data_IF_223062047948
#
_entry.id   IF_223062047948
#
_cell.length_a   1.000
_cell.length_b   1.000
_cell.length_c   1.000
_cell.angle_alpha   90.00
_cell.angle_beta   90.00
_cell.angle_gamma   90.00
#
_symmetry.space_group_name_H-M   'P 1'
#
loop_
_entity.id
_entity.type
_entity.pdbx_description
1 polymer ?
#
# COMPACT_ATOMS: atom_id res chain seq x y z
N UNK A 1 -0.44 -10.95 4.24
CA UNK A 1 0.25 -10.71 2.84
C UNK A 1 -0.57 -8.89 2.15
N UNK A 2 -1.72 -8.57 2.65
CA UNK A 2 -1.79 -7.42 2.47
C UNK A 2 -1.24 -6.22 2.71
N UNK A 3 -0.83 -6.54 4.21
CA UNK A 3 0.49 -4.96 4.38
C UNK A 3 1.96 -4.89 3.66
N UNK A 4 2.26 -6.49 2.92
CA UNK A 4 3.51 -6.86 2.33
C UNK A 4 3.29 -6.09 0.73
N UNK A 5 1.93 -6.20 0.50
CA UNK A 5 1.17 -5.53 -0.75
C UNK A 5 1.35 -4.23 -0.49
N UNK A 6 1.06 -3.57 0.17
CA UNK A 6 0.95 -2.27 0.14
C UNK A 6 2.46 -1.31 1.12
N UNK A 7 3.17 -2.29 1.14
CA UNK A 7 4.51 -1.70 1.25
C UNK A 7 4.90 -1.65 0.16
N UNK A 8 4.75 -2.42 -1.15
CA UNK A 8 5.70 -2.71 -2.09
C UNK A 8 5.17 -1.70 -2.92
N UNK A 9 3.55 -1.02 -3.07
CA UNK A 9 2.63 -0.14 -3.51
C UNK A 9 3.54 1.27 -2.96
N UNK A 10 3.65 1.56 -1.55
CA UNK A 10 3.98 2.51 -0.86
C UNK A 10 5.75 2.33 -1.71
N UNK A 11 6.62 1.66 -1.53
CA UNK A 11 7.67 1.61 -2.03
C UNK A 11 8.07 2.46 -3.44
N UNK A 12 7.16 1.99 -4.55
CA UNK A 12 7.19 2.28 -5.74
C UNK A 12 6.66 3.92 -6.06
N UNK A 13 5.44 4.06 -4.97
CA UNK A 13 5.79 5.90 -5.46
C UNK A 13 6.59 6.41 -4.92
N UNK A 14 7.82 6.17 -3.51
CA UNK A 14 8.39 6.44 -2.92
C UNK A 14 9.60 7.02 -3.96
N UNK A 15 9.80 5.66 -4.98
CA UNK A 15 11.24 5.17 -5.86
C UNK A 15 10.19 6.23 -6.95
N UNK A 16 9.73 6.59 -7.02
CA UNK A 16 9.02 7.65 -8.48
C UNK A 16 9.06 6.49 -9.61
N UNK A 17 8.38 5.08 -9.18
CA UNK A 17 8.19 3.87 -10.16
C UNK A 17 6.63 4.28 -10.03
N UNK A 18 6.50 4.41 -11.48
CA UNK A 18 5.42 3.94 -11.70
C UNK A 18 4.42 2.43 -12.22
N UNK A 19 3.96 2.40 -11.29
CA UNK A 19 3.53 0.96 -9.83
C UNK A 19 1.81 1.45 -9.84
N UNK A 20 0.90 0.68 -10.23
CA UNK A 20 -0.16 0.51 -10.29
C UNK A 20 -0.69 -0.17 -8.78
N UNK A 21 -2.05 -0.39 -8.03
CA UNK A 21 -2.38 -0.98 -7.21
C UNK A 21 -2.78 -2.00 -7.93
N UNK A 22 -3.42 -2.24 -9.21
CA UNK A 22 -4.05 -3.54 -10.40
C UNK A 22 -2.65 -4.36 -10.49
N UNK A 23 -1.79 -3.93 -10.69
CA UNK A 23 -0.24 -4.74 -10.79
C UNK A 23 0.20 -4.99 -9.95
N UNK A 24 0.61 -4.50 -8.79
CA UNK A 24 0.25 -5.22 -7.45
C UNK A 24 -0.62 -6.31 -6.57
N UNK A 25 -2.04 -6.04 -7.37
CA UNK A 25 -3.51 -6.91 -6.91
C UNK A 25 -2.90 -7.97 -7.74
N UNK A 26 -2.13 -8.07 -9.03
CA UNK A 26 -2.39 -9.28 -9.91
C UNK A 26 -0.91 -9.98 -9.35
N UNK A 27 -0.14 -9.40 -9.00
CA UNK A 27 0.90 -10.04 -8.27
C UNK A 27 0.45 -11.15 -6.77
N UNK A 28 0.18 -10.18 -5.78
CA UNK A 28 -0.26 -10.47 -4.70
C UNK A 28 -1.57 -10.89 -4.28
N UNK A 29 -2.04 -11.15 -5.09
CA UNK A 29 -3.49 -12.35 -5.33
C UNK A 29 -4.52 -11.90 -4.52
N UNK A 30 -4.71 -9.97 -4.58
CA UNK A 30 -5.77 -9.80 -3.38
C UNK A 30 -6.21 -8.36 -4.06
N UNK A 31 -7.31 -7.98 -3.39
CA UNK A 31 -8.16 -6.97 -4.10
C UNK A 31 -6.69 -5.31 -4.09
N UNK A 32 -7.86 -4.62 -4.93
CA UNK A 32 -6.98 -2.98 -5.09
C UNK A 32 -7.85 -3.07 -3.57
N UNK A 33 -8.59 -2.93 -3.12
CA UNK A 33 -9.71 -2.19 -1.71
C UNK A 33 -8.12 -2.95 -0.60
N UNK A 34 -8.00 -3.69 -0.63
CA UNK A 34 -7.60 -4.46 0.58
C UNK A 34 -5.95 -3.79 0.52
N UNK A 35 -5.33 -3.53 -0.73
CA UNK A 35 -4.07 -2.74 -0.88
C UNK A 35 -4.05 -1.42 -0.37
N UNK A 36 -5.44 -0.60 -0.88
CA UNK A 36 -5.50 0.99 -0.78
C UNK A 36 -6.11 0.91 0.97
N UNK A 37 -6.25 0.01 1.53
CA UNK A 37 -6.53 0.25 2.70
C UNK A 37 -5.63 0.15 3.75
N UNK A 38 -4.61 -1.10 3.54
CA UNK A 38 -3.69 -1.01 4.17
C UNK A 38 -2.45 0.19 3.99
N UNK A 39 -2.21 0.22 2.74
CA UNK A 39 -1.64 1.84 2.18
C UNK A 39 -2.08 3.11 3.29
N UNK A 40 -3.30 3.38 2.97
CA UNK A 40 -4.01 4.19 4.54
C UNK A 40 -3.34 3.92 5.67
N UNK A 41 -3.56 3.32 6.06
CA UNK A 41 -3.03 2.90 7.73
C UNK A 41 -1.59 2.98 7.67
N UNK A 42 -0.93 2.60 6.74
CA UNK A 42 0.64 2.85 6.81
C UNK A 42 0.97 4.40 6.72
N UNK A 43 0.03 5.41 6.45
CA UNK A 43 -0.13 7.15 5.85
C UNK A 43 -0.24 7.26 7.62
N UNK A 44 -1.39 6.65 7.78
CA UNK A 44 -2.08 7.37 9.15
C UNK A 44 -0.63 7.13 10.35
N UNK A 45 -0.24 5.60 10.75
CA UNK A 45 1.10 5.43 11.21
C UNK A 45 2.00 6.33 11.30
N UNK A 46 2.78 6.61 9.95
CA UNK A 46 3.52 7.72 9.58
C UNK A 46 3.30 9.11 9.80
N UNK A 47 2.04 9.20 9.55
CA UNK A 47 1.59 10.93 9.92
C UNK A 47 1.10 11.00 11.64
N UNK A 48 1.26 9.70 12.50
CA UNK A 48 0.81 9.78 14.10
C UNK A 48 -0.80 9.68 13.96
N UNK A 49 -1.46 9.85 12.92
CA UNK A 49 -3.30 9.73 13.18
C UNK A 49 -3.53 8.87 14.05
N UNK A 50 -3.09 7.34 13.64
CA UNK A 50 -3.64 6.51 14.07
C UNK A 50 -3.07 5.70 15.94
N UNK A 51 -2.45 6.90 16.49
CA UNK A 51 -1.95 6.83 17.77
C UNK A 51 -2.44 7.73 18.54
N UNK A 52 -3.14 8.76 17.96
CA UNK A 52 -4.05 9.99 18.88
C UNK A 52 -5.25 9.91 19.34
#
# INVERSE_FOLDING_TARGET
VGLAAAAVYAAALLTNEKVTQSEVSTVADISEVTIRNRYKELLEVQDGTLLA
#
